data_IF_943744804674
#
_entry.id   IF_943744804674
#
_cell.length_a   1.000
_cell.length_b   1.000
_cell.length_c   1.000
_cell.angle_alpha   90.00
_cell.angle_beta   90.00
_cell.angle_gamma   90.00
#
_symmetry.space_group_name_H-M   'P 1'
#
loop_
_entity.id
_entity.type
_entity.pdbx_description
1 polymer ?
#
# COMPACT_ATOMS: atom_id res chain seq x y z
N UNK A 1 3.12 27.44 8.15
CA UNK A 1 1.83 26.58 7.46
C UNK A 1 1.69 26.61 6.06
N UNK A 2 2.09 28.09 5.37
CA UNK A 2 1.56 28.73 4.01
C UNK A 2 2.51 27.71 3.14
N UNK A 3 3.85 27.88 3.46
CA UNK A 3 4.48 27.20 2.26
C UNK A 3 4.01 25.75 1.86
N UNK A 4 3.43 25.08 2.50
CA UNK A 4 3.31 23.55 1.70
C UNK A 4 1.79 23.33 1.23
N UNK A 5 0.90 24.48 1.77
CA UNK A 5 -0.41 24.66 0.58
C UNK A 5 -0.24 25.56 -0.37
N UNK A 6 1.10 26.49 -0.47
CA UNK A 6 1.57 26.85 -1.44
C UNK A 6 2.10 25.89 -2.84
N UNK A 7 2.89 25.20 -2.34
CA UNK A 7 3.53 23.89 -3.16
C UNK A 7 2.40 23.03 -3.49
N UNK A 8 1.53 22.46 -2.78
CA UNK A 8 0.31 21.99 -3.39
C UNK A 8 -0.27 22.69 -4.50
N UNK A 9 -0.68 23.82 -4.18
CA UNK A 9 -1.50 24.05 -5.60
C UNK A 9 -0.37 24.57 -6.67
N UNK A 10 1.05 24.70 -6.65
CA UNK A 10 1.93 24.72 -7.81
C UNK A 10 1.53 23.42 -8.54
N UNK A 11 1.96 22.52 -7.60
CA UNK A 11 2.19 20.58 -8.55
C UNK A 11 0.51 20.82 -8.99
N UNK A 12 -0.32 21.29 -8.56
CA UNK A 12 -1.20 20.67 -8.93
C UNK A 12 -2.39 21.82 -10.29
N UNK A 13 -1.32 22.67 -10.49
CA UNK A 13 -2.10 23.87 -11.41
C UNK A 13 -0.86 23.10 -12.25
N UNK A 14 0.55 22.87 -12.39
CA UNK A 14 1.81 22.41 -13.34
C UNK A 14 1.00 21.02 -14.11
N UNK A 15 -0.06 19.99 -13.46
CA UNK A 15 -0.51 18.90 -13.85
C UNK A 15 -1.50 19.07 -14.76
N UNK A 16 -2.22 19.93 -14.56
CA UNK A 16 -3.16 20.58 -14.81
C UNK A 16 -3.16 21.36 -16.37
N UNK A 17 -1.89 21.74 -16.48
CA UNK A 17 -1.01 22.86 -17.44
C UNK A 17 -0.77 21.54 -18.46
N UNK A 18 0.00 20.61 -18.12
CA UNK A 18 0.56 19.39 -18.97
C UNK A 18 -0.09 18.96 -18.99
N UNK A 19 -1.59 18.34 -18.80
CA UNK A 19 -2.62 18.13 -19.37
C UNK A 19 -3.35 18.25 -20.67
N UNK A 20 -2.83 19.98 -20.48
CA UNK A 20 -3.70 20.44 -21.66
C UNK A 20 -2.96 20.57 -23.12
N UNK A 21 -1.45 20.53 -22.81
CA UNK A 21 -0.42 20.45 -23.94
C UNK A 21 -0.86 19.13 -24.43
N UNK A 22 -1.29 18.49 -24.61
CA UNK A 22 -1.45 17.23 -25.55
C UNK A 22 -2.76 16.69 -26.49
N UNK A 23 -2.87 17.24 -27.82
CA UNK A 23 -4.17 16.87 -28.54
C UNK A 23 -4.77 16.13 -28.46
N UNK A 24 -5.97 15.47 -27.89
CA UNK A 24 -6.71 14.43 -28.00
C UNK A 24 -7.74 14.66 -29.64
N UNK A 25 -6.91 13.69 -30.54
CA UNK A 25 -7.35 13.41 -31.89
C UNK A 25 -8.17 12.11 -31.42
N UNK A 26 -9.85 11.97 -31.52
CA UNK A 26 -10.37 10.91 -31.30
C UNK A 26 -10.31 10.29 -32.93
N UNK A 27 -9.89 9.18 -33.03
CA UNK A 27 -10.52 8.66 -34.53
C UNK A 27 -11.61 7.41 -34.11
N UNK A 28 -12.79 7.60 -34.87
CA UNK A 28 -13.69 6.82 -34.37
C UNK A 28 -13.87 5.09 -34.65
N UNK A 29 -12.95 4.85 -33.45
CA UNK A 29 -12.77 3.31 -33.06
C UNK A 29 -12.03 3.21 -31.75
N UNK A 30 -11.90 4.16 -31.03
CA UNK A 30 -11.13 4.52 -29.41
C UNK A 30 -12.03 3.44 -28.85
N UNK A 31 -11.95 2.14 -28.62
CA UNK A 31 -12.42 1.66 -27.34
C UNK A 31 -11.90 2.45 -26.41
N UNK A 32 -12.91 2.04 -25.78
CA UNK A 32 -13.17 2.93 -24.49
C UNK A 32 -12.07 2.81 -22.97
N UNK A 33 -11.34 4.15 -22.74
CA UNK A 33 -9.62 3.54 -21.51
C UNK A 33 -10.76 2.51 -20.60
N UNK A 34 -9.76 0.85 -21.09
CA UNK A 34 -10.11 -0.06 -20.40
C UNK A 34 -9.47 0.33 -18.70
N UNK A 35 -10.44 -0.50 -17.78
CA UNK A 35 -10.28 -0.45 -16.34
C UNK A 35 -9.75 -1.46 -16.19
N UNK A 36 -8.39 -2.01 -15.48
CA UNK A 36 -8.14 -3.29 -15.36
C UNK A 36 -8.64 -3.31 -13.59
N UNK A 37 -9.27 -4.56 -13.05
CA UNK A 37 -9.68 -4.24 -11.76
C UNK A 37 -8.73 -5.43 -11.07
N UNK A 38 -7.88 -5.23 -9.64
CA UNK A 38 -6.67 -6.72 -9.92
C UNK A 38 -7.08 -6.54 -8.52
N UNK A 39 -7.54 -8.24 -7.88
CA UNK A 39 -7.40 -8.54 -6.32
C UNK A 39 -5.70 -8.82 -5.86
N UNK A 40 -4.75 -8.15 -5.10
CA UNK A 40 -3.95 -9.35 -4.83
C UNK A 40 -3.90 -9.70 -3.42
N UNK A 41 -2.90 -10.88 -3.28
CA UNK A 41 -2.23 -11.42 -2.07
C UNK A 41 -1.15 -11.47 -2.25
N UNK A 42 -0.63 -11.35 -1.30
CA UNK A 42 0.72 -11.38 -0.75
C UNK A 42 1.41 -11.53 0.21
N UNK A 43 2.36 -11.37 0.57
CA UNK A 43 3.48 -11.20 2.24
C UNK A 43 4.43 -10.38 2.08
N UNK A 44 4.76 -9.78 2.94
CA UNK A 44 5.67 -9.14 3.22
C UNK A 44 7.19 -10.14 4.23
N UNK A 45 8.37 -9.57 3.97
CA UNK A 45 9.36 -10.65 4.35
C UNK A 45 9.49 -9.30 5.80
N UNK A 46 8.95 -9.46 7.21
CA UNK A 46 9.77 -8.89 8.10
C UNK A 46 9.71 -10.18 9.22
N UNK A 47 11.15 -10.80 9.56
CA UNK A 47 11.14 -11.62 10.49
C UNK A 47 10.12 -13.04 10.63
N UNK A 48 9.83 -13.78 11.41
CA UNK A 48 9.13 -14.93 12.03
C UNK A 48 8.10 -14.88 12.10
N UNK A 49 7.30 -14.19 11.61
CA UNK A 49 5.99 -13.70 12.08
C UNK A 49 4.86 -13.79 10.30
N UNK A 50 4.35 -13.86 10.37
CA UNK A 50 3.09 -14.48 9.56
C UNK A 50 2.62 -13.29 8.59
N UNK A 51 2.52 -12.32 7.64
CA UNK A 51 2.50 -11.34 6.98
C UNK A 51 1.55 -11.83 5.47
N UNK A 52 0.15 -11.65 5.41
CA UNK A 52 -0.48 -11.46 5.22
C UNK A 52 -1.18 -10.32 4.42
N UNK A 53 -0.85 -10.00 3.52
CA UNK A 53 -1.11 -8.95 2.65
C UNK A 53 -2.09 -9.44 1.76
N UNK A 54 -3.70 -8.17 1.58
CA UNK A 54 -4.32 -8.17 0.56
C UNK A 54 -4.62 -6.92 0.18
N UNK A 55 -4.93 -6.38 -1.47
CA UNK A 55 -4.90 -5.48 -2.07
C UNK A 55 -6.19 -5.64 -2.76
N UNK A 56 -6.99 -4.80 -3.28
CA UNK A 56 -7.73 -4.37 -4.45
C UNK A 56 -7.67 -2.75 -4.96
N UNK A 57 -7.17 -3.38 -6.12
CA UNK A 57 -6.57 -1.95 -6.99
C UNK A 57 -7.62 -1.45 -8.65
N UNK A 58 -8.20 -0.91 -8.67
CA UNK A 58 -8.50 -0.31 -10.20
C UNK A 58 -7.25 0.39 -10.80
N UNK A 59 -6.63 -0.49 -12.02
CA UNK A 59 -6.05 0.60 -12.92
C UNK A 59 -6.25 1.27 -13.82
N UNK A 60 -5.77 2.25 -14.47
CA UNK A 60 -6.47 2.93 -15.64
C UNK A 60 -5.15 2.89 -16.68
N UNK A 61 -5.21 2.47 -17.55
CA UNK A 61 -4.26 2.74 -19.00
C UNK A 61 -4.19 4.27 -19.29
N UNK A 62 -2.95 4.82 -19.24
CA UNK A 62 -2.59 6.02 -19.76
C UNK A 62 -3.26 7.19 -18.46
N UNK A 63 -3.17 6.74 -16.81
CA UNK A 63 -3.95 7.52 -15.85
C UNK A 63 -3.60 7.43 -14.47
N UNK A 64 -4.78 7.57 -13.58
CA UNK A 64 -4.25 7.33 -12.32
C UNK A 64 -5.63 6.63 -12.28
N UNK A 65 -5.53 5.33 -11.51
CA UNK A 65 -6.33 4.18 -10.87
C UNK A 65 -6.58 5.14 -9.73
N UNK A 66 -6.89 3.88 -8.75
CA UNK A 66 -7.48 3.79 -7.34
C UNK A 66 -7.11 2.05 -6.91
N UNK A 67 -7.18 2.34 -5.17
CA UNK A 67 -7.35 0.90 -4.73
C UNK A 67 -6.98 1.24 -3.19
N UNK A 68 -6.94 -0.12 -2.77
CA UNK A 68 -6.90 0.22 -1.15
C UNK A 68 -6.26 -1.44 -0.65
N UNK A 69 -5.94 -1.43 0.59
CA UNK A 69 -4.83 -2.76 0.85
C UNK A 69 -5.29 -2.50 1.86
N UNK A 70 -4.92 -3.73 2.65
CA UNK A 70 -4.44 -4.41 3.87
C UNK A 70 -3.27 -5.38 4.70
N UNK A 71 -3.16 -5.14 5.56
CA UNK A 71 -1.80 -6.24 5.89
C UNK A 71 -2.07 -6.45 7.53
N UNK A 72 -1.73 -8.01 7.61
CA UNK A 72 -1.74 -8.07 9.12
C UNK A 72 -0.33 -8.71 9.62
N UNK A 73 -0.09 -8.56 11.01
CA UNK A 73 1.24 -8.95 10.91
C UNK A 73 0.93 -9.44 12.50
N UNK A 74 1.67 -11.03 12.91
CA UNK A 74 1.34 -10.80 14.32
C UNK A 74 2.42 -12.27 14.67
N UNK A 75 3.22 -11.18 15.80
CA UNK A 75 4.54 -11.90 16.26
C UNK A 75 3.75 -12.45 18.13
N UNK A 76 3.91 -13.59 18.59
CA UNK A 76 3.64 -14.06 19.65
C UNK A 76 5.00 -14.79 20.49
N UNK A 77 5.54 -14.44 21.62
CA UNK A 77 6.39 -14.63 22.27
C UNK A 77 6.40 -15.28 23.90
N UNK A 78 6.77 -16.53 24.00
CA UNK A 78 6.13 -16.86 25.39
C UNK A 78 7.26 -17.24 26.40
N UNK A 79 7.19 -17.44 27.47
CA UNK A 79 8.67 -17.86 27.97
C UNK A 79 7.81 -18.09 29.29
N UNK A 80 7.80 -19.94 29.16
CA UNK A 80 7.45 -20.11 30.56
C UNK A 80 8.64 -20.40 31.67
N UNK A 81 9.73 -19.70 31.87
CA UNK A 81 10.61 -19.71 33.10
C UNK A 81 10.16 -18.47 33.80
N UNK A 82 9.29 -17.48 33.20
CA UNK A 82 9.27 -15.70 34.26
C UNK A 82 7.71 -16.05 34.12
N UNK A 83 6.64 -17.28 33.74
CA UNK A 83 5.22 -16.65 33.77
C UNK A 83 4.92 -15.29 32.61
N UNK A 84 5.29 -15.52 31.32
CA UNK A 84 5.54 -14.19 30.44
C UNK A 84 4.69 -14.99 29.43
N UNK A 85 4.36 -14.14 28.50
CA UNK A 85 3.42 -13.95 27.23
C UNK A 85 3.26 -12.56 26.77
N UNK A 86 4.00 -12.46 25.71
CA UNK A 86 3.72 -11.07 24.81
C UNK A 86 2.96 -11.54 23.50
N UNK A 87 2.26 -10.36 22.70
CA UNK A 87 1.66 -10.94 21.85
C UNK A 87 1.79 -9.24 20.81
N UNK A 88 2.50 -9.00 20.17
CA UNK A 88 2.83 -8.24 19.02
C UNK A 88 1.49 -8.27 18.06
N UNK A 89 1.27 -7.76 17.48
CA UNK A 89 0.47 -7.29 16.33
C UNK A 89 0.59 -5.91 15.54
N UNK A 90 0.46 -5.68 14.05
CA UNK A 90 0.27 -4.95 13.57
C UNK A 90 -0.91 -5.02 12.55
N UNK A 91 -1.31 -3.77 12.03
CA UNK A 91 -2.16 -4.09 11.10
C UNK A 91 -2.49 -2.43 10.15
N UNK A 92 -1.80 -2.91 8.61
CA UNK A 92 -1.81 -1.61 8.10
C UNK A 92 -3.05 -1.50 7.36
N UNK A 93 -3.33 -0.26 6.82
CA UNK A 93 -4.56 -0.35 6.13
C UNK A 93 -4.31 1.43 5.21
N UNK A 94 -3.90 1.22 3.98
CA UNK A 94 -3.37 1.69 2.95
C UNK A 94 -4.22 2.56 2.06
N UNK A 95 -4.67 3.28 1.13
CA UNK A 95 -4.86 4.18 -0.21
C UNK A 95 -4.00 4.19 -1.26
N UNK A 96 -4.00 3.40 -1.98
CA UNK A 96 -2.85 3.36 -3.33
C UNK A 96 -3.77 4.54 -4.81
N UNK A 97 -2.63 4.86 -5.28
CA UNK A 97 -2.61 5.72 -6.46
C UNK A 97 -1.91 4.89 -7.72
N UNK A 98 -2.74 4.10 -8.22
CA UNK A 98 -1.51 3.37 -9.38
C UNK A 98 -1.38 4.49 -10.14
N UNK A 99 -0.22 4.95 -10.52
CA UNK A 99 -0.10 6.04 -12.20
C UNK A 99 0.31 4.90 -13.34
N UNK A 100 -0.02 5.16 -14.39
CA UNK A 100 0.64 4.31 -15.03
C UNK A 100 2.06 4.94 -15.81
N UNK A 101 2.92 4.11 -15.83
CA UNK A 101 3.98 4.87 -16.54
C UNK A 101 4.44 4.40 -18.28
N UNK A 102 3.68 2.73 -18.34
CA UNK A 102 3.53 2.36 -19.21
C UNK A 102 2.18 2.00 -19.49
N UNK A 103 2.10 0.88 -20.86
CA UNK A 103 0.88 0.42 -20.52
C UNK A 103 0.67 -1.16 -19.89
N UNK A 104 1.69 -1.20 -19.38
CA UNK A 104 1.84 -2.76 -18.36
C UNK A 104 2.55 -2.47 -16.74
N UNK A 105 2.89 -1.44 -17.30
CA UNK A 105 3.64 -0.92 -15.55
C UNK A 105 2.89 0.23 -14.81
N UNK A 106 2.94 -0.02 -13.81
CA UNK A 106 2.39 0.95 -13.03
C UNK A 106 2.76 1.66 -11.44
N UNK A 107 3.19 2.65 -11.26
CA UNK A 107 4.18 3.57 -10.21
C UNK A 107 3.25 4.18 -9.27
N UNK A 108 2.99 3.12 -7.56
CA UNK A 108 1.76 3.44 -6.78
C UNK A 108 2.00 3.61 -5.40
N UNK A 109 2.23 4.85 -5.57
CA UNK A 109 2.12 5.82 -3.99
C UNK A 109 1.30 4.76 -3.17
N UNK A 110 1.45 5.14 -1.94
CA UNK A 110 0.35 4.08 -0.70
C UNK A 110 0.82 5.58 0.32
N UNK A 111 -0.46 5.43 0.70
CA UNK A 111 -0.76 6.20 1.85
C UNK A 111 -1.62 5.93 3.02
N UNK A 112 -1.52 5.63 3.99
CA UNK A 112 -2.21 4.42 5.17
C UNK A 112 -1.78 4.74 7.03
N UNK A 113 -2.40 4.44 7.75
CA UNK A 113 -2.26 3.84 8.63
C UNK A 113 -1.60 2.94 9.68
N UNK A 114 -0.88 2.51 10.09
CA UNK A 114 -0.79 1.50 10.67
C UNK A 114 -0.90 1.16 12.71
N UNK A 115 -1.59 0.47 13.17
CA UNK A 115 -2.15 -0.22 14.08
C UNK A 115 -0.95 -0.53 14.44
N UNK A 116 -0.01 -0.36 15.80
CA UNK A 116 0.20 -1.21 16.29
C UNK A 116 -0.15 -1.86 18.19
N UNK A 117 -0.33 -2.66 18.03
CA UNK A 117 -1.06 -3.49 19.27
C UNK A 117 0.38 -4.03 20.28
N UNK A 118 0.67 -4.23 21.45
CA UNK A 118 1.13 -4.94 22.28
C UNK A 118 0.32 -5.23 23.50
N UNK A 119 0.49 -6.40 23.56
CA UNK A 119 0.04 -6.97 24.80
C UNK A 119 0.86 -8.06 25.51
N UNK A 120 1.14 -7.89 26.71
CA UNK A 120 1.86 -9.20 27.99
C UNK A 120 1.05 -9.11 28.65
N UNK A 121 1.70 -10.39 29.51
CA UNK A 121 0.87 -11.25 30.71
C UNK A 121 2.07 -11.27 31.11
N UNK A 122 2.42 -10.72 32.35
CA UNK A 122 3.33 -10.90 33.54
C UNK A 122 2.52 -11.11 34.93
N UNK A 123 2.95 -12.52 35.04
CA UNK A 123 2.11 -13.23 36.15
C UNK A 123 0.79 -12.79 36.81
N UNK A 124 -0.08 -13.00 35.38
CA UNK A 124 -1.36 -12.96 35.41
C UNK A 124 -2.23 -11.79 35.45
N UNK A 125 -1.34 -10.63 35.31
CA UNK A 125 -1.95 -9.47 35.14
C UNK A 125 -1.82 -8.88 33.75
N UNK A 126 -3.13 -8.36 32.63
CA UNK A 126 -2.76 -8.01 31.18
C UNK A 126 -2.46 -6.36 31.13
N UNK A 127 -1.69 -6.52 30.66
CA UNK A 127 -1.54 -4.74 30.06
C UNK A 127 -1.13 -5.25 28.55
N UNK A 128 -2.37 -3.67 27.89
CA UNK A 128 -2.12 -3.69 26.30
C UNK A 128 -2.50 -2.05 25.97
N UNK A 129 -1.03 -1.61 25.29
CA UNK A 129 -0.85 -0.61 24.58
C UNK A 129 -1.36 -1.04 23.30
N UNK A 130 -1.49 0.46 22.51
CA UNK A 130 -2.30 0.71 21.22
C UNK A 130 -2.10 1.74 20.79
N UNK A 131 -0.80 2.09 19.67
CA UNK A 131 -0.33 3.23 19.22
C UNK A 131 -0.82 3.19 17.19
N UNK A 132 -0.65 4.39 17.39
CA UNK A 132 -1.34 4.63 15.29
C UNK A 132 -0.19 5.41 15.02
N UNK A 133 0.32 5.21 13.80
CA UNK A 133 1.25 5.94 12.85
C UNK A 133 1.02 5.92 11.43
N UNK A 134 1.26 7.31 11.14
CA UNK A 134 1.09 7.02 9.25
C UNK A 134 2.19 6.29 9.00
N UNK A 135 1.69 5.57 7.74
CA UNK A 135 2.48 4.49 6.41
C UNK A 135 2.28 5.40 4.84
N UNK A 136 3.58 5.39 4.71
CA UNK A 136 3.68 5.54 3.59
C UNK A 136 4.48 4.53 2.58
N UNK A 137 4.11 4.55 1.36
CA UNK A 137 4.76 3.11 0.47
C UNK A 137 4.56 3.42 -0.74
N UNK A 138 5.53 3.45 -1.59
CA UNK A 138 6.10 2.90 -2.96
C UNK A 138 5.70 1.47 -3.76
N UNK A 139 4.61 1.39 -4.56
CA UNK A 139 4.91 0.12 -5.06
C UNK A 139 4.98 0.17 -6.18
N UNK A 140 5.63 -1.08 -7.38
CA UNK A 140 5.40 -1.00 -8.67
C UNK A 140 5.11 -2.41 -9.23
N UNK A 141 3.58 -1.78 -10.05
CA UNK A 141 3.26 -3.07 -10.08
C UNK A 141 3.65 -3.41 -11.93
N UNK A 142 3.82 -4.75 -12.14
CA UNK A 142 3.73 -5.47 -13.96
C UNK A 142 3.06 -5.90 -14.26
N UNK A 143 1.48 -5.72 -15.15
CA UNK A 143 0.51 -6.60 -15.58
C UNK A 143 0.84 -7.41 -16.80
N UNK A 144 0.89 -8.74 -16.40
CA UNK A 144 0.71 -10.22 -16.98
C UNK A 144 -0.19 -10.64 -17.78
N UNK A 145 -1.24 -9.36 -18.07
CA UNK A 145 -2.27 -9.95 -19.43
C UNK A 145 -3.47 -10.07 -18.15
N UNK A 146 -3.42 -11.28 -17.42
CA UNK A 146 -5.00 -11.54 -16.44
C UNK A 146 -3.68 -11.92 -15.05
N UNK A 147 -2.82 -11.45 -14.86
CA UNK A 147 -2.19 -11.44 -13.42
C UNK A 147 -1.28 -10.42 -13.46
N UNK A 148 -0.58 -9.95 -11.86
CA UNK A 148 -0.39 -9.16 -12.07
C UNK A 148 0.63 -9.46 -11.08
N UNK A 149 2.17 -8.73 -11.09
CA UNK A 149 3.04 -8.54 -9.90
C UNK A 149 3.68 -7.41 -9.08
N UNK A 150 3.33 -6.99 -8.05
CA UNK A 150 3.55 -6.11 -7.11
C UNK A 150 5.19 -6.20 -6.31
N UNK A 151 5.95 -5.05 -6.10
CA UNK A 151 6.96 -5.25 -5.42
C UNK A 151 6.91 -3.72 -4.76
N UNK A 152 6.79 -3.87 -3.22
CA UNK A 152 6.59 -2.51 -2.96
C UNK A 152 7.83 -2.12 -1.66
N UNK A 153 7.87 -0.77 -1.26
CA UNK A 153 8.27 -0.67 0.00
C UNK A 153 7.42 0.22 0.51
N UNK A 154 7.51 -0.27 1.64
CA UNK A 154 6.71 0.62 3.01
C UNK A 154 7.84 1.07 3.97
N UNK A 155 7.57 2.28 4.90
CA UNK A 155 7.86 3.55 6.23
C UNK A 155 6.83 3.92 6.96
N UNK A 156 6.77 3.31 8.35
CA UNK A 156 6.42 3.91 9.33
C UNK A 156 7.03 4.52 9.76
N UNK A 157 7.11 5.37 11.51
CA UNK A 157 7.78 6.13 12.01
C UNK A 157 8.79 5.24 12.70
N UNK A 158 8.06 4.25 13.49
CA UNK A 158 8.90 3.22 14.58
C UNK A 158 9.47 1.71 13.62
N UNK A 159 9.20 1.91 12.50
CA UNK A 159 9.92 0.46 11.29
C UNK A 159 11.02 1.11 10.40
N UNK A 160 11.39 0.24 10.63
CA UNK A 160 12.68 0.24 9.24
C UNK A 160 11.40 -0.37 7.82
N UNK A 161 12.38 0.41 6.59
CA UNK A 161 11.72 -0.38 5.36
C UNK A 161 11.06 -2.01 5.36
N UNK A 162 10.12 -2.30 5.31
CA UNK A 162 9.90 -3.32 4.47
C UNK A 162 9.07 -3.87 3.28
N UNK A 163 9.88 -4.62 2.72
CA UNK A 163 9.71 -4.72 1.50
C UNK A 163 8.42 -5.68 1.13
N UNK A 164 7.60 -4.80 0.47
CA UNK A 164 5.97 -6.22 0.09
C UNK A 164 6.33 -6.98 -1.32
N UNK A 165 5.69 -8.45 -1.49
CA UNK A 165 5.06 -8.35 -2.48
C UNK A 165 4.14 -9.11 -2.89
N UNK A 166 3.40 -9.05 -4.02
CA UNK A 166 2.01 -9.72 -4.11
C UNK A 166 1.73 -10.24 -5.74
N UNK A 167 1.00 -11.19 -5.34
CA UNK A 167 0.81 -11.53 -6.80
C UNK A 167 -0.84 -11.12 -7.12
N UNK A 168 -1.55 -10.66 -8.05
CA UNK A 168 -2.73 -10.07 -8.27
C UNK A 168 -3.70 -11.20 -9.74
N UNK A 169 -4.97 -11.31 -9.52
CA UNK A 169 -5.73 -12.10 -10.25
C UNK A 169 -6.15 -10.37 -11.00
N UNK A 170 -5.85 -10.20 -12.55
CA UNK A 170 -6.36 -8.93 -13.16
C UNK A 170 -7.67 -9.31 -14.27
N UNK A 171 -8.84 -8.44 -14.18
CA UNK A 171 -9.88 -8.94 -14.85
C UNK A 171 -10.28 -7.34 -15.17
#
# INVERSE_FOLDING_TARGET
MSQLRNAFKVIACSAIALGSLFPHSVLAEEWIPQHIDSVSFGGSFEGNSKDMYFGYTRYKQGGVGIGAEAAFYRYDHESSVQDYSSRYTERDLSLTLPVAATDKVYITPAFGVRQIKNSYELKGEEMDDTQYEALYGLDLTYMLDNVSITVGADKSKSSDWSITYGLGVSF
#
